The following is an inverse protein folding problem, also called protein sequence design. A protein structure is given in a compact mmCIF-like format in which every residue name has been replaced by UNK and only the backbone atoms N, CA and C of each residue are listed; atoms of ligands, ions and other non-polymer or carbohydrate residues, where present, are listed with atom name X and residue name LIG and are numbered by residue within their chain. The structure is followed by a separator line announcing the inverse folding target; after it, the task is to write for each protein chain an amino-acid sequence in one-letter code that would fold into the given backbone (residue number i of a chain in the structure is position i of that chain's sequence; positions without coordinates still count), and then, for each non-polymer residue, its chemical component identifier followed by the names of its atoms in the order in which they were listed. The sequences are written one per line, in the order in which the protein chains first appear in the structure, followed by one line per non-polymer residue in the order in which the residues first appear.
data_IF_263634472917
#
_entry.id   IF_263634472917
#
_cell.length_a   1.000
_cell.length_b   1.000
_cell.length_c   1.000
_cell.angle_alpha   90.00
_cell.angle_beta   90.00
_cell.angle_gamma   90.00
#
_symmetry.space_group_name_H-M   'P 1'
#
loop_
_entity.id
_entity.type
_entity.pdbx_description
1 polymer ?
#
# COMPACT_ATOMS: atom_id res chain seq x y z
N UNK A 1 -18.25 -32.17 -42.39
CA UNK A 1 -19.40 -32.89 -41.25
C UNK A 1 -18.92 -32.57 -40.45
N UNK A 2 -19.61 -31.74 -39.79
CA UNK A 2 -18.93 -31.31 -38.43
C UNK A 2 -18.83 -32.05 -36.95
N UNK A 3 -18.26 -32.59 -36.35
CA UNK A 3 -18.32 -33.02 -35.37
C UNK A 3 -17.99 -32.00 -33.84
N UNK A 4 -19.39 -32.21 -33.53
CA UNK A 4 -19.42 -31.08 -31.85
C UNK A 4 -18.94 -32.31 -30.76
N UNK A 5 -18.11 -31.84 -30.42
CA UNK A 5 -17.93 -32.44 -29.20
C UNK A 5 -18.48 -31.96 -27.57
N UNK A 6 -19.29 -32.59 -27.21
CA UNK A 6 -19.87 -32.41 -25.85
C UNK A 6 -19.16 -32.03 -24.35
N UNK A 7 -18.80 -31.18 -24.11
CA UNK A 7 -18.79 -30.57 -22.82
C UNK A 7 -19.55 -31.10 -21.26
N UNK A 8 -19.04 -32.38 -20.79
CA UNK A 8 -19.16 -32.65 -19.47
C UNK A 8 -18.90 -31.57 -18.54
N UNK A 9 -20.38 -30.96 -17.76
CA UNK A 9 -20.26 -29.96 -16.97
C UNK A 9 -20.69 -31.24 -15.62
N UNK A 10 -18.79 -30.83 -15.02
CA UNK A 10 -18.75 -31.93 -13.85
C UNK A 10 -19.77 -30.48 -12.31
N UNK A 11 -20.66 -30.80 -11.84
CA UNK A 11 -20.82 -30.11 -10.58
C UNK A 11 -20.44 -30.64 -9.37
N UNK A 12 -19.95 -29.81 -8.62
CA UNK A 12 -19.36 -29.74 -7.69
C UNK A 12 -20.34 -29.67 -6.40
N UNK A 13 -20.57 -30.25 -5.00
CA UNK A 13 -21.44 -29.70 -4.59
C UNK A 13 -20.36 -29.17 -3.42
N UNK A 14 -21.10 -28.10 -2.92
CA UNK A 14 -20.64 -27.21 -1.29
C UNK A 14 -20.97 -28.09 -0.81
N UNK A 15 -20.32 -28.25 0.26
CA UNK A 15 -20.31 -28.45 1.64
C UNK A 15 -20.36 -27.57 2.63
N UNK A 16 -21.53 -26.59 3.08
CA UNK A 16 -21.05 -25.41 3.95
C UNK A 16 -21.19 -26.53 5.54
N UNK A 17 -19.95 -26.50 5.69
CA UNK A 17 -19.48 -26.61 7.72
C UNK A 17 -19.80 -24.86 8.03
N UNK A 18 -20.91 -25.10 9.14
CA UNK A 18 -20.99 -23.87 9.82
C UNK A 18 -20.49 -24.31 11.36
N UNK A 19 -19.15 -24.08 11.71
CA UNK A 19 -18.34 -24.14 13.20
C UNK A 19 -19.06 -22.62 13.94
N UNK A 20 -20.01 -22.82 14.80
CA UNK A 20 -20.61 -22.39 15.98
C UNK A 20 -19.19 -21.61 16.98
N UNK A 21 -18.90 -20.80 17.58
CA UNK A 21 -17.93 -19.58 18.19
C UNK A 21 -18.78 -19.50 19.33
N UNK A 22 -18.44 -19.81 20.56
CA UNK A 22 -18.72 -19.51 21.75
C UNK A 22 -18.27 -17.96 22.18
N UNK A 23 -19.07 -17.89 22.79
CA UNK A 23 -18.74 -15.97 23.33
C UNK A 23 -18.53 -15.96 24.98
N UNK A 24 -17.22 -16.21 25.26
CA UNK A 24 -17.49 -15.74 26.68
C UNK A 24 -16.01 -15.06 27.37
N UNK A 25 -16.24 -13.57 28.26
CA UNK A 25 -15.69 -13.43 29.28
C UNK A 25 -15.82 -11.99 29.30
N UNK A 26 -16.28 -11.66 30.56
CA UNK A 26 -16.85 -10.29 30.73
C UNK A 26 -15.48 -9.50 31.91
N UNK A 27 -14.91 -8.35 32.04
CA UNK A 27 -14.22 -8.20 32.50
C UNK A 27 -14.97 -6.51 32.86
N UNK A 28 -15.44 -6.68 34.22
CA UNK A 28 -15.59 -4.94 34.67
C UNK A 28 -14.70 -3.99 34.89
N UNK A 29 -14.72 -2.98 34.56
CA UNK A 29 -13.21 -2.31 35.55
C UNK A 29 -14.18 -1.13 36.00
N UNK A 30 -13.55 -0.99 37.22
CA UNK A 30 -14.17 -0.10 38.50
C UNK A 30 -13.63 1.62 38.07
N UNK A 31 -14.75 2.15 38.11
CA UNK A 31 -14.30 3.70 38.33
C UNK A 31 -14.24 4.14 39.69
N UNK A 32 -12.93 5.07 39.38
CA UNK A 32 -12.53 5.69 40.98
C UNK A 32 -12.97 6.96 40.48
N UNK A 33 -13.63 7.55 41.89
CA UNK A 33 -13.74 9.28 42.00
C UNK A 33 -13.09 9.86 43.29
N UNK A 34 -12.81 11.46 42.61
CA UNK A 34 -12.37 12.17 43.95
C UNK A 34 -10.99 12.69 44.16
N UNK A 35 -11.33 13.77 44.02
CA UNK A 35 -9.94 14.19 44.30
C UNK A 35 -10.27 16.53 43.77
N UNK A 36 -11.15 16.35 44.73
CA UNK A 36 -11.42 17.85 45.24
C UNK A 36 -9.98 18.52 45.79
N UNK A 37 -9.95 19.92 45.03
CA UNK A 37 -8.88 20.72 45.71
C UNK A 37 -9.23 22.30 45.56
N UNK A 38 -9.99 22.45 46.15
CA UNK A 38 -10.06 24.43 46.66
C UNK A 38 -9.90 25.15 45.21
N UNK A 39 -11.18 26.29 45.44
CA UNK A 39 -10.52 27.28 44.37
C UNK A 39 -9.80 28.56 45.61
N UNK A 40 -9.34 29.11 44.82
CA UNK A 40 -8.82 30.79 45.16
C UNK A 40 -8.81 32.09 44.24
N UNK A 41 -9.73 32.58 44.11
CA UNK A 41 -9.81 33.56 43.19
C UNK A 41 -8.44 35.02 43.31
N UNK A 42 -8.64 35.53 41.64
CA UNK A 42 -8.46 36.73 41.41
C UNK A 42 -7.26 37.38 41.26
N UNK A 43 -6.34 37.77 40.43
CA UNK A 43 -6.01 38.89 39.96
C UNK A 43 -6.22 38.45 38.52
N UNK A 44 -6.21 39.91 38.02
CA UNK A 44 -6.15 40.04 36.91
C UNK A 44 -4.72 40.76 36.51
N UNK A 45 -4.39 40.05 34.58
CA UNK A 45 -3.13 40.55 34.08
C UNK A 45 -2.10 39.93 33.39
N UNK A 46 -2.53 38.69 32.79
CA UNK A 46 -1.42 38.47 31.73
C UNK A 46 -2.27 37.76 30.64
N UNK A 47 -1.21 37.70 29.41
CA UNK A 47 -2.20 37.29 28.23
C UNK A 47 -2.02 36.36 27.90
N UNK A 48 -3.29 35.54 27.48
CA UNK A 48 -3.44 34.27 26.73
C UNK A 48 -2.23 33.80 26.23
N UNK A 49 -1.37 32.90 26.53
CA UNK A 49 0.00 32.41 25.31
C UNK A 49 -1.07 31.52 24.39
N UNK A 50 -0.97 32.45 23.58
CA UNK A 50 -1.61 31.65 22.33
C UNK A 50 -0.85 30.50 22.29
N UNK A 51 -1.17 29.55 22.42
CA UNK A 51 -0.26 27.66 21.67
C UNK A 51 -0.40 28.03 20.07
N UNK A 52 1.07 28.64 20.23
CA UNK A 52 1.48 28.06 18.74
C UNK A 52 1.58 26.76 18.43
N UNK A 53 0.12 26.20 18.28
CA UNK A 53 0.23 25.19 17.15
C UNK A 53 0.83 25.24 16.32
N UNK A 54 2.47 25.16 16.48
CA UNK A 54 3.50 24.54 15.22
C UNK A 54 2.65 24.06 14.03
N UNK A 55 2.42 25.15 13.17
CA UNK A 55 1.38 25.16 11.72
C UNK A 55 2.26 23.32 11.36
N UNK A 56 1.86 22.44 11.59
CA UNK A 56 2.57 21.29 10.61
C UNK A 56 2.69 21.70 9.26
N UNK A 57 4.33 22.03 8.85
CA UNK A 57 4.26 22.68 7.36
C UNK A 57 3.45 21.13 6.87
N UNK A 58 2.04 22.08 5.77
CA UNK A 58 1.80 21.12 5.23
C UNK A 58 1.68 20.89 3.74
N UNK A 59 2.29 19.73 3.79
CA UNK A 59 3.23 19.43 2.30
C UNK A 59 1.93 19.70 1.00
N UNK A 60 2.53 20.78 0.55
CA UNK A 60 1.00 21.07 -0.44
C UNK A 60 1.47 20.19 -2.11
N UNK A 61 1.84 18.76 -1.90
CA UNK A 61 1.91 17.68 -2.90
C UNK A 61 1.71 16.39 -2.06
N UNK A 62 0.95 15.51 -3.42
CA UNK A 62 0.64 14.54 -2.40
C UNK A 62 2.06 13.50 -2.26
N UNK A 63 2.35 12.70 -1.10
CA UNK A 63 2.87 12.10 -0.82
C UNK A 63 2.95 10.32 -0.27
N UNK A 64 3.64 9.28 -0.53
CA UNK A 64 3.84 7.62 -0.55
C UNK A 64 5.05 7.39 -0.11
N UNK A 65 5.30 7.16 1.36
CA UNK A 65 6.77 6.62 1.90
C UNK A 65 6.36 5.41 2.54
N UNK A 66 7.51 4.63 2.49
CA UNK A 66 7.76 3.89 3.64
C UNK A 66 8.12 2.04 3.21
N UNK A 67 7.95 1.63 3.87
CA UNK A 67 8.06 0.23 3.44
C UNK A 67 7.43 -1.11 3.96
N UNK A 68 7.32 -2.41 3.31
CA UNK A 68 6.38 -3.42 3.85
C UNK A 68 7.45 -4.90 3.15
N UNK A 69 7.24 -6.12 3.99
CA UNK A 69 7.00 -7.20 3.81
C UNK A 69 5.77 -7.97 3.53
N UNK A 70 5.83 -8.54 2.39
CA UNK A 70 4.25 -9.11 2.26
C UNK A 70 3.98 -9.82 2.95
N UNK A 71 2.78 -10.87 3.41
CA UNK A 71 2.31 -11.97 4.12
C UNK A 71 2.52 -13.02 2.98
N UNK A 72 3.71 -13.69 3.50
CA UNK A 72 4.10 -15.31 2.72
C UNK A 72 4.21 -16.47 2.96
N UNK A 73 4.31 -17.27 2.94
CA UNK A 73 5.05 -18.36 3.58
C UNK A 73 6.48 -18.67 3.65
N UNK A 74 7.21 -19.44 4.87
CA UNK A 74 8.23 -19.25 4.91
C UNK A 74 8.94 -19.71 3.34
N UNK A 75 10.13 -18.80 3.75
CA UNK A 75 11.28 -18.65 2.35
C UNK A 75 10.86 -17.81 1.36
N UNK A 76 9.46 -17.31 1.27
CA UNK A 76 9.02 -16.38 0.40
C UNK A 76 8.81 -15.08 0.67
N UNK A 77 10.12 -14.46 0.69
CA UNK A 77 10.40 -12.66 1.04
C UNK A 77 10.15 -12.11 -0.18
N UNK A 78 9.36 -11.46 -0.37
CA UNK A 78 8.94 -10.11 -0.80
C UNK A 78 8.59 -8.91 -0.10
N UNK A 79 9.52 -7.51 -0.60
CA UNK A 79 9.72 -6.40 0.00
C UNK A 79 9.40 -5.37 -1.34
N UNK A 80 8.42 -4.75 -0.93
CA UNK A 80 8.37 -3.14 -0.97
C UNK A 80 8.88 -1.54 -0.76
N UNK A 81 9.17 -0.74 -1.23
CA UNK A 81 9.66 0.90 -0.84
C UNK A 81 9.57 1.65 -1.42
N UNK A 82 8.40 2.07 -1.44
CA UNK A 82 8.18 3.96 -1.97
C UNK A 82 8.86 5.05 -1.22
N UNK A 83 9.52 6.25 -2.25
CA UNK A 83 9.67 7.15 -1.51
C UNK A 83 9.29 7.89 -2.90
N UNK A 84 7.94 8.60 -2.83
CA UNK A 84 7.15 8.77 -4.10
C UNK A 84 6.94 10.35 -3.68
N UNK A 85 6.51 11.27 -4.30
CA UNK A 85 5.93 12.65 -4.61
C UNK A 85 5.55 13.58 -5.29
N UNK A 86 4.57 14.67 -4.80
CA UNK A 86 4.33 15.56 -6.56
C UNK A 86 2.56 14.56 -7.04
N UNK A 87 2.56 15.44 -8.02
CA UNK A 87 1.15 15.05 -8.34
C UNK A 87 1.04 14.90 -10.00
N UNK A 88 0.58 13.96 -10.39
CA UNK A 88 0.19 13.21 -11.69
C UNK A 88 1.80 12.72 -12.49
N UNK A 89 2.09 13.30 -13.40
CA UNK A 89 2.72 13.14 -14.48
C UNK A 89 4.15 13.64 -13.97
N UNK A 90 4.11 14.73 -12.62
CA UNK A 90 5.38 15.56 -12.21
C UNK A 90 5.91 14.63 -10.78
N UNK A 91 5.06 13.72 -10.77
CA UNK A 91 5.77 12.96 -9.83
C UNK A 91 7.41 12.41 -9.81
N UNK A 92 7.95 12.76 -8.62
CA UNK A 92 9.42 12.00 -8.76
C UNK A 92 9.57 11.36 -7.13
N UNK A 93 10.41 10.71 -7.41
CA UNK A 93 11.20 9.77 -6.42
C UNK A 93 11.15 8.60 -6.90
N UNK A 94 11.63 7.29 -6.15
CA UNK A 94 12.32 6.32 -6.46
C UNK A 94 11.35 5.05 -5.71
N UNK A 95 11.50 3.67 -6.55
CA UNK A 95 10.50 2.62 -5.57
C UNK A 95 11.61 1.50 -5.74
N UNK A 96 11.79 0.29 -4.53
CA UNK A 96 12.16 -0.66 -4.74
C UNK A 96 11.00 -1.49 -4.81
N UNK A 97 11.63 -3.17 -5.19
CA UNK A 97 11.46 -4.17 -5.18
C UNK A 97 12.02 -5.42 -4.87
N UNK A 98 11.89 -6.21 -3.93
CA UNK A 98 12.79 -7.68 -4.10
C UNK A 98 12.31 -9.07 -3.84
N UNK A 99 12.00 -9.93 -4.47
CA UNK A 99 11.51 -11.09 -4.19
C UNK A 99 12.98 -12.67 -3.83
N UNK A 100 12.60 -12.48 -2.64
CA UNK A 100 14.11 -13.86 -2.98
C UNK A 100 12.83 -15.36 -2.55
N UNK A 101 13.15 -16.78 -3.06
CA UNK A 101 12.52 -17.72 -2.43
C UNK A 101 13.44 -18.83 -2.52
N UNK A 102 13.97 -19.01 -0.79
CA UNK A 102 14.79 -19.42 0.01
C UNK A 102 16.30 -19.06 -0.38
N UNK A 103 17.36 -19.67 -0.56
CA UNK A 103 18.95 -18.69 -0.86
C UNK A 103 18.82 -18.87 -2.52
N UNK A 104 18.49 -19.76 -3.28
CA UNK A 104 18.61 -19.74 -4.58
C UNK A 104 18.30 -19.42 -5.78
N UNK A 105 16.55 -18.58 -5.61
CA UNK A 105 16.22 -17.71 -6.47
C UNK A 105 16.17 -16.25 -6.02
N UNK A 106 15.99 -15.37 -6.91
CA UNK A 106 15.52 -13.96 -6.06
C UNK A 106 16.20 -12.82 -6.61
N UNK A 107 16.15 -12.00 -6.51
CA UNK A 107 16.31 -10.49 -6.81
C UNK A 107 15.77 -9.67 -6.30
N UNK A 108 16.06 -8.15 -7.59
CA UNK A 108 15.45 -7.05 -7.02
C UNK A 108 15.24 -6.20 -8.16
N UNK A 109 14.42 -5.01 -8.25
CA UNK A 109 14.69 -3.89 -9.28
C UNK A 109 14.26 -3.11 -8.83
N UNK A 110 14.85 -1.55 -9.21
CA UNK A 110 14.64 -0.62 -8.20
C UNK A 110 14.45 0.57 -9.74
N UNK A 111 13.74 1.84 -9.09
CA UNK A 111 13.53 2.65 -10.56
C UNK A 111 12.97 4.25 -9.97
N UNK A 112 13.02 4.98 -10.78
CA UNK A 112 11.97 6.14 -10.52
C UNK A 112 10.57 6.13 -10.38
N UNK A 113 10.11 6.66 -10.02
CA UNK A 113 8.47 7.23 -9.84
C UNK A 113 8.47 7.99 -11.78
N UNK A 114 7.32 7.76 -11.73
CA UNK A 114 6.77 8.82 -12.76
C UNK A 114 5.14 9.34 -13.09
N UNK A 115 4.52 8.89 -12.05
CA UNK A 115 3.35 9.20 -11.64
C UNK A 115 3.13 8.68 -10.11
N UNK A 116 2.15 9.64 -9.85
CA UNK A 116 1.75 9.32 -7.93
C UNK A 116 0.38 10.31 -8.26
N UNK A 117 -0.43 9.58 -7.43
CA UNK A 117 -2.05 10.17 -7.62
C UNK A 117 -2.39 9.47 -6.06
N UNK A 118 -3.32 10.56 -5.28
CA UNK A 118 -3.68 10.07 -4.13
C UNK A 118 -4.71 10.40 -3.88
N UNK A 119 -5.49 9.90 -3.04
CA UNK A 119 -7.38 10.23 -2.53
C UNK A 119 -7.59 9.35 -1.51
N UNK A 120 -7.58 10.10 -0.59
CA UNK A 120 -7.73 9.73 0.99
C UNK A 120 -6.63 9.05 1.17
N UNK A 121 -6.53 7.95 1.75
CA UNK A 121 -5.61 6.66 2.44
C UNK A 121 -4.86 5.68 1.30
N UNK A 122 -5.47 6.41 0.03
CA UNK A 122 -5.03 5.20 -1.25
C UNK A 122 -3.47 6.34 -2.02
N UNK A 123 -2.60 5.56 -2.63
CA UNK A 123 -2.11 6.00 -3.41
C UNK A 123 -1.82 5.02 -4.71
N UNK A 124 -1.82 5.74 -5.54
CA UNK A 124 -1.62 4.82 -6.93
C UNK A 124 -0.36 5.36 -7.75
N UNK A 125 1.12 4.38 -7.58
CA UNK A 125 2.27 5.15 -8.01
C UNK A 125 2.37 4.32 -9.52
N UNK A 126 2.81 4.96 -10.76
CA UNK A 126 3.62 4.70 -11.84
C UNK A 126 5.26 4.41 -10.87
N UNK A 127 6.23 3.47 -11.83
CA UNK A 127 7.49 4.05 -11.78
C UNK A 127 8.41 3.15 -13.07
N UNK A 128 9.11 3.54 -13.69
CA UNK A 128 10.20 2.98 -14.55
C UNK A 128 11.49 2.76 -13.90
N UNK A 129 11.21 1.10 -14.32
CA UNK A 129 12.57 0.43 -13.71
C UNK A 129 14.12 0.64 -14.42
N UNK A 130 15.36 1.13 -13.76
CA UNK A 130 16.26 1.65 -14.05
C UNK A 130 17.33 0.62 -13.99
N UNK A 131 16.97 0.04 -12.85
CA UNK A 131 18.34 -1.41 -12.37
C UNK A 131 17.69 -2.80 -12.15
N UNK A 132 17.76 -3.74 -12.31
CA UNK A 132 17.16 -5.13 -12.16
C UNK A 132 18.58 -5.92 -12.50
N UNK A 133 18.45 -6.99 -11.05
CA UNK A 133 19.08 -8.16 -10.52
C UNK A 133 18.80 -9.15 -10.21
N UNK A 134 18.85 -10.13 -10.49
CA UNK A 134 17.72 -11.74 -9.92
C UNK A 134 18.85 -12.88 -10.54
N UNK A 135 18.90 -13.71 -9.61
CA UNK A 135 19.60 -14.65 -9.72
C UNK A 135 18.66 -16.12 -10.22
N UNK A 136 18.60 -16.60 -11.73
CA UNK A 136 17.76 -17.76 -11.74
C UNK A 136 18.09 -19.24 -11.02
N UNK A 137 17.04 -19.46 -11.14
CA UNK A 137 17.11 -21.41 -10.43
C UNK A 137 16.59 -22.05 -11.27
N UNK A 138 16.79 -22.95 -11.46
CA UNK A 138 15.86 -24.62 -12.04
C UNK A 138 14.50 -24.43 -11.34
N UNK A 139 13.47 -24.68 -12.13
CA UNK A 139 12.12 -24.33 -11.88
C UNK A 139 11.69 -22.85 -11.92
N UNK A 140 12.28 -22.49 -11.86
CA UNK A 140 11.95 -20.71 -10.97
C UNK A 140 11.69 -19.64 -12.13
N UNK A 141 10.42 -18.95 -12.08
CA UNK A 141 10.68 -18.22 -13.19
C UNK A 141 11.11 -17.24 -13.40
N UNK A 142 11.93 -17.11 -15.74
CA UNK A 142 12.84 -16.32 -16.03
C UNK A 142 12.02 -15.44 -15.54
N UNK A 143 12.55 -14.15 -15.27
CA UNK A 143 12.59 -12.55 -14.93
C UNK A 143 12.95 -12.01 -16.53
N UNK A 144 13.62 -12.17 -17.03
CA UNK A 144 14.14 -11.87 -18.11
C UNK A 144 14.62 -10.05 -17.94
N UNK A 145 14.51 -8.88 -18.90
CA UNK A 145 15.44 -7.92 -19.01
C UNK A 145 13.66 -6.95 -18.00
N UNK A 146 14.30 -6.40 -16.48
CA UNK A 146 13.27 -5.20 -16.44
C UNK A 146 13.41 -4.02 -16.71
N UNK A 147 14.41 -3.28 -17.24
CA UNK A 147 15.11 -2.15 -17.30
C UNK A 147 13.58 -1.44 -18.23
N UNK A 148 13.66 -0.25 -18.31
CA UNK A 148 12.96 0.59 -19.19
C UNK A 148 10.86 0.19 -18.89
N UNK A 149 11.13 -0.97 -18.50
CA UNK A 149 9.46 -1.08 -18.17
C UNK A 149 8.24 -0.34 -17.04
N UNK A 150 7.81 0.49 -17.06
CA UNK A 150 6.69 0.81 -16.50
C UNK A 150 6.29 -0.23 -15.64
N UNK A 151 5.83 0.10 -13.97
CA UNK A 151 5.26 -0.63 -13.41
C UNK A 151 4.70 0.02 -12.66
N UNK A 152 3.09 -0.36 -12.44
CA UNK A 152 1.67 0.18 -11.30
C UNK A 152 1.93 -0.49 -10.19
N UNK A 153 1.58 0.32 -9.20
CA UNK A 153 1.62 -0.29 -7.74
C UNK A 153 0.31 0.90 -7.20
N UNK A 154 -0.43 0.41 -6.01
CA UNK A 154 -1.34 0.97 -5.24
C UNK A 154 -1.02 0.53 -3.92
N UNK A 155 -1.48 1.23 -3.12
CA UNK A 155 -1.02 1.40 -1.38
C UNK A 155 -2.37 1.76 -0.94
N UNK A 156 -2.86 0.83 -0.27
CA UNK A 156 -3.62 1.21 1.09
C UNK A 156 -3.14 1.83 2.18
N UNK A 157 -2.84 3.13 2.43
CA UNK A 157 -2.66 3.43 4.26
C UNK A 157 -3.40 2.99 5.01
N UNK A 158 -3.87 2.05 5.94
CA UNK A 158 -4.72 1.85 7.17
C UNK A 158 -3.99 1.95 8.59
N UNK A 159 -3.01 2.75 9.00
CA UNK A 159 -2.32 2.28 10.12
C UNK A 159 -1.66 1.33 10.04
N UNK A 160 -1.61 0.02 10.84
CA UNK A 160 -1.06 -0.95 11.42
C UNK A 160 -1.50 -2.25 10.12
N UNK A 161 -2.90 -1.96 8.99
CA UNK A 161 -3.27 -2.78 8.58
C UNK A 161 -3.12 -2.45 6.91
N UNK A 162 -2.07 -1.53 6.28
CA UNK A 162 -1.82 -1.21 5.36
C UNK A 162 -2.03 -2.65 3.89
N UNK A 163 -1.97 -2.61 2.78
CA UNK A 163 -2.15 -3.43 2.13
C UNK A 163 -1.38 -2.56 0.21
N UNK A 164 -0.80 -3.54 -0.39
CA UNK A 164 -0.29 -3.22 -1.14
C UNK A 164 -0.74 -4.21 -2.83
N UNK A 165 -0.88 -3.38 -3.75
CA UNK A 165 -1.48 -3.53 -5.41
C UNK A 165 -0.36 -3.80 -5.91
N UNK A 166 0.11 -4.24 -6.98
CA UNK A 166 0.69 -4.40 -7.98
C UNK A 166 0.49 -4.81 -9.12
N UNK A 167 0.33 -4.28 -10.93
CA UNK A 167 0.24 -4.32 -11.80
C UNK A 167 0.48 -6.08 -12.64
N UNK A 168 1.22 -6.26 -11.73
CA UNK A 168 1.80 -8.26 -12.05
C UNK A 168 1.07 -9.47 -11.17
N UNK A 169 0.43 -8.84 -10.54
CA UNK A 169 -0.19 -9.79 -9.61
C UNK A 169 -0.89 -11.10 -9.67
N UNK A 170 -1.91 -10.55 -11.50
CA UNK A 170 -2.30 -11.90 -11.74
C UNK A 170 -1.42 -12.13 -13.38
N UNK A 171 -1.30 -11.38 -13.71
CA UNK A 171 -0.94 -12.00 -15.33
C UNK A 171 0.67 -12.03 -15.36
N UNK A 172 1.28 -12.33 -14.00
CA UNK A 172 2.69 -12.36 -14.18
C UNK A 172 3.22 -10.98 -14.90
N UNK A 173 4.79 -10.54 -14.78
CA UNK A 173 5.37 -9.79 -15.50
C UNK A 173 5.09 -8.93 -16.20
N UNK A 174 4.67 -7.94 -16.68
CA UNK A 174 4.59 -7.35 -17.61
C UNK A 174 5.23 -7.15 -19.14
N UNK A 175 4.55 -7.82 -20.19
CA UNK A 175 5.47 -7.72 -21.40
C UNK A 175 5.61 -6.12 -22.10
N UNK A 176 4.63 -5.55 -21.38
CA UNK A 176 4.34 -3.81 -22.05
C UNK A 176 4.48 -3.16 -20.61
N UNK A 177 4.71 -1.98 -20.73
CA UNK A 177 4.37 -1.12 -19.57
C UNK A 177 3.05 -0.66 -19.39
N UNK A 178 2.73 -0.81 -18.21
CA UNK A 178 1.52 -0.16 -18.04
C UNK A 178 1.46 1.80 -18.22
N UNK A 179 0.29 1.88 -18.40
CA UNK A 179 0.22 3.41 -18.57
C UNK A 179 0.25 4.36 -17.27
N UNK A 180 0.61 5.33 -17.10
CA UNK A 180 1.04 5.86 -15.91
C UNK A 180 -0.35 6.46 -15.20
N UNK A 181 -0.13 6.22 -13.79
CA UNK A 181 -0.94 6.26 -12.45
C UNK A 181 -2.24 5.29 -12.51
N UNK A 182 -1.66 4.14 -13.18
CA UNK A 182 -2.35 3.10 -13.53
C UNK A 182 -2.15 1.62 -12.24
N UNK A 183 -2.62 0.58 -11.49
CA UNK A 183 -2.54 -0.05 -10.20
C UNK A 183 -3.15 -1.13 -10.98
N UNK A 184 -3.13 -2.04 -9.86
CA UNK A 184 -4.08 -3.44 -9.26
C UNK A 184 -4.78 -2.94 -7.54
N UNK A 185 -5.87 -3.34 -7.60
CA UNK A 185 -6.32 -3.57 -6.12
C UNK A 185 -5.42 -3.57 -5.68
N UNK A 186 -5.56 -3.27 -4.14
CA UNK A 186 -4.56 -3.64 -3.11
C UNK A 186 -4.60 -4.41 -2.37
N UNK A 187 -4.26 -5.62 -2.98
CA UNK A 187 -4.84 -7.10 -2.72
C UNK A 187 -4.03 -8.07 -1.63
N UNK A 188 -2.45 -7.49 -1.34
CA UNK A 188 -1.54 -8.02 -0.67
C UNK A 188 -2.13 -7.60 1.04
N UNK A 189 -1.74 -8.66 1.30
CA UNK A 189 -2.11 -8.18 3.22
C UNK A 189 -0.03 -8.41 3.39
N UNK A 190 0.12 -7.40 4.41
CA UNK A 190 1.47 -7.08 4.88
C UNK A 190 1.79 -8.11 5.56
N UNK A 191 3.15 -8.40 6.09
CA UNK A 191 3.47 -8.92 7.41
C UNK A 191 4.10 -7.81 8.34
N UNK A 192 4.67 -7.27 7.78
CA UNK A 192 5.14 -6.04 8.41
C UNK A 192 4.69 -4.31 7.52
N UNK A 193 4.58 -3.74 7.74
CA UNK A 193 4.89 -2.37 6.65
C UNK A 193 4.72 -0.95 7.79
N UNK A 194 4.62 0.18 7.43
CA UNK A 194 5.02 1.67 7.80
C UNK A 194 4.38 2.35 6.50
N UNK A 195 3.52 1.96 5.48
CA UNK A 195 3.53 2.87 4.51
C UNK A 195 2.51 4.27 5.09
N UNK A 196 3.05 5.54 4.31
CA UNK A 196 2.26 6.92 4.55
C UNK A 196 2.23 7.31 3.56
N UNK A 197 0.68 7.93 3.31
CA UNK A 197 0.29 8.84 2.38
C UNK A 197 -0.55 9.65 2.83
N UNK A 198 0.51 10.94 2.07
CA UNK A 198 -0.32 12.10 1.94
C UNK A 198 -1.58 12.49 1.06
N UNK A 199 -2.80 12.47 1.28
CA UNK A 199 -3.03 12.96 0.25
C UNK A 199 -3.45 14.52 0.18
N UNK A 200 -3.29 15.03 -1.31
CA UNK A 200 -3.22 16.54 -1.49
C UNK A 200 -3.96 16.76 -2.78
N UNK A 201 -4.81 17.60 -3.22
CA UNK A 201 -4.99 17.65 -4.42
C UNK A 201 -5.40 19.19 -4.45
N UNK A 202 -4.66 20.06 -5.60
CA UNK A 202 -4.90 21.41 -6.12
C UNK A 202 -6.45 21.90 -5.62
N UNK A 203 -7.49 22.71 -5.67
CA UNK A 203 -8.60 23.41 -5.64
C UNK A 203 -8.78 22.94 -6.97
N UNK A 204 -9.79 22.39 -7.43
CA UNK A 204 -10.43 22.32 -8.64
C UNK A 204 -10.93 23.45 -9.20
N UNK A 205 -10.93 24.17 -9.89
CA UNK A 205 -11.02 25.24 -10.56
C UNK A 205 -13.00 24.56 -10.79
N UNK A 206 -13.83 25.40 -11.09
CA UNK A 206 -14.96 24.82 -11.08
C UNK A 206 -15.01 24.43 -12.99
N UNK A 207 -15.60 23.84 -13.58
CA UNK A 207 -15.92 23.96 -15.06
C UNK A 207 -16.87 25.10 -15.48
N UNK A 208 -16.16 25.78 -16.39
CA UNK A 208 -16.71 26.80 -17.31
C UNK A 208 -17.65 25.88 -18.30
N UNK A 209 -19.10 26.06 -17.69
CA UNK A 209 -20.93 25.56 -18.61
C UNK A 209 -20.84 26.25 -19.53
#
# INVERSE_FOLDING_TARGET
MFRTRARARVRHPFLVAATALTVGAATALTLGTTGAATAAESAAGAPAATGAHAARHTVDEPLLKGSAKLKRQPGDNVHFTFDAHGLGDKARGTFYVSHHIGKQWGGYFKGRIDCLLTGGPVAVATGIVEESHFQGAPGMPDVGDLKGKRFGFTVLDNGRKDRLGYSWALDGLPEKSVGKCLGSAPIETLAKGNYTVHHWMPPRTPAKH
#
